data_IF_309560596048
#
_entry.id   IF_309560596048
#
_cell.length_a   1.000
_cell.length_b   1.000
_cell.length_c   1.000
_cell.angle_alpha   90.00
_cell.angle_beta   90.00
_cell.angle_gamma   90.00
#
_symmetry.space_group_name_H-M   'P 1'
#
loop_
_entity.id
_entity.type
_entity.pdbx_description
1 polymer ?
#
# COMPACT_ATOMS: atom_id res chain seq x y z
N UNK A 1 -0.31 -15.81 -29.77
CA UNK A 1 -0.05 -14.23 -29.86
C UNK A 1 1.53 -14.58 -28.51
N UNK A 2 3.01 -14.87 -29.28
CA UNK A 2 3.96 -14.36 -28.48
C UNK A 2 4.52 -13.45 -28.10
N UNK A 3 4.39 -12.67 -26.78
CA UNK A 3 4.64 -11.35 -26.71
C UNK A 3 6.72 -11.90 -25.46
N UNK A 4 6.65 -12.01 -26.73
CA UNK A 4 8.31 -12.00 -25.70
C UNK A 4 9.43 -11.14 -26.91
N UNK A 5 9.31 -9.42 -26.28
CA UNK A 5 10.13 -8.50 -27.12
C UNK A 5 11.44 -8.55 -26.02
N UNK A 6 12.51 -8.51 -26.68
CA UNK A 6 13.44 -9.09 -25.79
C UNK A 6 13.61 -7.56 -25.37
N UNK A 7 13.91 -8.06 -23.91
CA UNK A 7 14.25 -7.15 -22.78
C UNK A 7 15.32 -5.78 -23.07
N UNK A 8 15.08 -4.43 -23.56
CA UNK A 8 16.25 -3.79 -23.43
C UNK A 8 16.99 -3.71 -22.25
N UNK A 9 18.00 -3.77 -22.33
CA UNK A 9 19.14 -3.69 -20.90
C UNK A 9 17.91 -1.73 -20.56
N UNK A 10 17.24 -2.43 -19.46
CA UNK A 10 16.54 -1.53 -18.75
C UNK A 10 18.01 -0.07 -18.42
N UNK A 11 17.59 0.84 -18.92
CA UNK A 11 19.08 2.47 -18.41
C UNK A 11 18.80 2.43 -17.56
N UNK A 12 20.21 1.88 -16.62
CA UNK A 12 20.53 1.83 -15.22
C UNK A 12 20.10 3.56 -14.82
N UNK A 13 19.78 3.99 -13.90
CA UNK A 13 20.14 5.68 -13.47
C UNK A 13 20.39 5.35 -11.69
N UNK A 14 21.77 6.06 -11.55
CA UNK A 14 22.25 6.21 -10.04
C UNK A 14 21.78 7.68 -9.54
N UNK A 15 21.22 7.60 -8.08
CA UNK A 15 20.71 8.26 -7.24
C UNK A 15 21.69 8.53 -6.07
N UNK A 16 21.87 9.47 -5.59
CA UNK A 16 22.83 9.64 -4.11
C UNK A 16 21.68 8.76 -2.80
N UNK A 17 22.39 8.20 -2.27
CA UNK A 17 21.65 7.52 -1.37
C UNK A 17 20.83 7.96 -0.21
N UNK A 18 21.27 9.79 -0.27
CA UNK A 18 20.06 10.89 0.39
C UNK A 18 18.82 10.97 -0.24
N UNK A 19 18.93 11.19 -1.58
CA UNK A 19 18.27 11.09 -2.60
C UNK A 19 16.98 10.05 -2.36
N UNK A 20 17.65 8.87 -2.59
CA UNK A 20 16.57 7.42 -2.27
C UNK A 20 16.00 7.68 -1.11
N UNK A 21 16.76 8.02 0.21
CA UNK A 21 16.19 8.00 1.38
C UNK A 21 15.10 8.93 1.38
N UNK A 22 15.12 10.02 1.14
CA UNK A 22 14.13 11.26 0.67
C UNK A 22 12.97 10.80 -0.01
N UNK A 23 13.20 9.77 -0.82
CA UNK A 23 11.85 9.42 -1.90
C UNK A 23 11.44 8.32 -1.53
N UNK A 24 12.00 7.56 -0.82
CA UNK A 24 11.32 6.46 0.45
C UNK A 24 10.09 7.22 1.36
N UNK A 25 10.85 8.55 2.02
CA UNK A 25 10.22 8.85 3.12
C UNK A 25 8.92 9.61 2.52
N UNK A 26 9.26 10.15 1.13
CA UNK A 26 8.46 10.48 0.52
C UNK A 26 7.30 9.82 0.26
N UNK A 27 7.45 8.78 -0.32
CA UNK A 27 6.06 7.78 -0.92
C UNK A 27 5.85 7.27 0.66
N UNK A 28 6.45 7.08 1.55
CA UNK A 28 5.73 6.90 3.13
C UNK A 28 4.78 7.60 3.28
N UNK A 29 5.27 9.35 3.41
CA UNK A 29 4.37 10.22 3.46
C UNK A 29 3.01 10.62 2.55
N UNK A 30 3.01 10.42 1.57
CA UNK A 30 2.50 10.60 0.39
C UNK A 30 1.14 9.26 0.84
N UNK A 31 1.76 8.34 0.57
CA UNK A 31 0.38 7.19 1.03
C UNK A 31 -0.37 7.65 2.52
N UNK A 32 0.30 7.95 3.17
CA UNK A 32 -0.07 8.23 4.76
C UNK A 32 -1.31 9.50 4.17
N UNK A 33 -0.90 10.45 3.68
CA UNK A 33 -1.97 11.77 3.79
C UNK A 33 -3.02 11.33 2.72
N UNK A 34 -2.52 10.09 1.42
CA UNK A 34 -3.95 9.84 0.55
C UNK A 34 -4.88 9.20 1.12
N UNK A 35 -4.47 8.19 1.82
CA UNK A 35 -5.13 7.38 2.57
C UNK A 35 -5.91 8.02 3.74
N UNK A 36 -5.51 9.20 4.14
CA UNK A 36 -6.42 10.31 5.44
C UNK A 36 -7.05 11.50 4.54
N UNK A 37 -6.48 11.58 3.35
CA UNK A 37 -7.55 12.88 2.20
C UNK A 37 -8.64 11.44 1.77
N UNK A 38 -8.46 10.64 1.43
CA UNK A 38 -9.67 9.91 0.51
C UNK A 38 -10.76 9.35 1.72
N UNK A 39 -10.01 9.52 3.33
CA UNK A 39 -11.18 8.50 4.16
C UNK A 39 -12.72 9.25 4.28
N UNK A 40 -12.19 10.48 4.49
CA UNK A 40 -14.11 11.14 4.50
C UNK A 40 -15.03 10.90 3.40
N UNK A 41 -14.34 10.63 1.70
CA UNK A 41 -15.96 10.28 0.80
C UNK A 41 -15.83 8.57 1.13
N UNK A 42 -14.80 7.99 1.29
CA UNK A 42 -15.32 6.53 1.18
C UNK A 42 -16.63 5.98 1.32
N UNK A 43 -17.02 4.94 0.13
CA UNK A 43 -18.67 4.78 0.33
C UNK A 43 -19.55 5.61 0.31
N UNK A 44 -18.96 7.21 -0.39
CA UNK A 44 -20.44 8.26 0.47
C UNK A 44 -20.85 8.68 -1.25
N UNK A 45 -19.89 8.66 -1.95
CA UNK A 45 -20.24 9.44 -3.66
C UNK A 45 -21.66 8.67 -4.18
N UNK A 46 -21.73 7.14 -3.87
CA UNK A 46 -22.95 6.63 -4.10
C UNK A 46 -23.70 6.75 -5.53
N UNK A 47 -22.65 6.95 -6.72
CA UNK A 47 -23.67 6.97 -8.04
C UNK A 47 -22.97 8.77 -8.49
N UNK A 48 -22.81 9.58 -7.45
CA UNK A 48 -22.05 10.90 -8.14
C UNK A 48 -20.07 11.17 -7.89
N UNK A 49 -19.57 12.22 -8.83
CA UNK A 49 -18.43 12.38 -9.00
C UNK A 49 -18.63 13.47 -7.31
N UNK A 50 -17.79 13.02 -6.58
CA UNK A 50 -17.31 14.67 -6.01
C UNK A 50 -17.03 15.47 -6.40
N UNK A 51 -17.47 17.05 -6.65
CA UNK A 51 -16.62 18.20 -7.01
C UNK A 51 -15.96 18.97 -6.39
N UNK A 52 -16.64 18.82 -5.21
CA UNK A 52 -16.14 20.09 -3.92
C UNK A 52 -15.09 19.43 -3.32
N UNK A 53 -14.28 20.76 -2.72
CA UNK A 53 -12.90 20.17 -1.65
C UNK A 53 -12.76 19.28 -0.94
N UNK A 54 -11.75 18.29 -0.70
CA UNK A 54 -11.56 17.24 0.49
C UNK A 54 -11.46 18.56 1.72
N UNK A 55 -12.33 18.72 3.18
CA UNK A 55 -11.60 18.92 3.92
C UNK A 55 -11.10 18.04 4.65
N UNK A 56 -9.44 18.22 4.72
CA UNK A 56 -8.44 17.58 5.10
C UNK A 56 -7.34 18.59 6.03
N UNK A 57 -7.03 18.73 7.15
CA UNK A 57 -5.84 19.66 7.59
C UNK A 57 -4.48 18.65 7.78
N UNK A 58 -3.17 19.11 7.79
CA UNK A 58 -1.73 18.27 8.33
C UNK A 58 -2.08 17.13 8.82
N UNK A 59 -2.84 17.63 10.28
CA UNK A 59 -2.94 16.90 11.48
C UNK A 59 -3.47 15.71 11.61
N UNK A 60 -4.56 15.82 10.10
CA UNK A 60 -5.31 14.22 9.94
C UNK A 60 -4.48 13.24 9.93
N UNK A 61 -3.62 13.54 9.42
CA UNK A 61 -2.20 12.07 8.38
C UNK A 61 -2.13 11.04 9.76
N UNK A 62 -2.00 11.30 11.19
CA UNK A 62 -2.03 11.09 12.57
C UNK A 62 -3.28 9.38 12.43
N UNK A 63 -4.08 9.40 11.29
CA UNK A 63 -5.46 8.68 11.28
C UNK A 63 -4.89 7.75 10.39
N UNK A 64 -4.21 7.84 9.53
CA UNK A 64 -3.84 6.67 8.50
C UNK A 64 -3.04 5.88 9.51
N UNK A 65 -2.61 5.75 10.60
CA UNK A 65 -2.21 4.76 11.37
C UNK A 65 -2.87 3.52 11.52
N UNK A 66 -3.89 4.01 11.85
CA UNK A 66 -5.52 2.82 12.14
C UNK A 66 -6.17 2.52 10.82
N UNK A 67 -5.72 3.00 9.49
CA UNK A 67 -6.26 2.54 8.43
C UNK A 67 -5.30 0.98 7.72
N UNK A 68 -6.36 0.06 7.49
CA UNK A 68 -5.44 -1.16 6.56
C UNK A 68 -4.93 -1.18 5.21
N UNK A 69 -4.65 0.24 4.65
CA UNK A 69 -3.63 0.24 3.98
C UNK A 69 -2.46 0.88 4.10
N UNK A 70 -2.02 1.23 5.72
CA UNK A 70 -0.93 1.05 6.05
C UNK A 70 -0.29 -0.15 7.07
N UNK A 71 -1.27 -0.70 7.81
CA UNK A 71 -0.64 -1.82 8.55
C UNK A 71 -0.45 -3.81 7.79
N UNK A 72 -1.17 -3.63 6.59
CA UNK A 72 -1.50 -4.81 5.65
C UNK A 72 -0.15 -4.07 5.04
N UNK A 73 0.62 -3.20 4.20
CA UNK A 73 1.59 -2.92 3.57
C UNK A 73 2.89 -3.29 4.73
N UNK A 74 2.81 -2.55 6.26
CA UNK A 74 3.73 -2.99 6.86
C UNK A 74 3.65 -4.63 6.86
N UNK A 75 2.74 -5.49 7.01
CA UNK A 75 2.62 -6.98 7.05
C UNK A 75 3.27 -7.46 5.61
N UNK A 76 3.39 -7.34 4.82
CA UNK A 76 4.13 -7.85 3.69
C UNK A 76 5.51 -7.01 3.27
N UNK A 77 6.21 -5.73 3.76
CA UNK A 77 7.04 -5.40 4.04
C UNK A 77 7.95 -6.48 4.96
N UNK A 78 7.62 -7.01 6.03
CA UNK A 78 7.79 -7.86 6.72
C UNK A 78 8.03 -8.98 6.67
N UNK A 79 7.10 -9.30 5.54
CA UNK A 79 7.10 -10.61 4.84
C UNK A 79 8.61 -10.54 3.68
N UNK A 80 8.71 -9.59 3.02
CA UNK A 80 10.18 -9.43 2.44
C UNK A 80 11.32 -9.45 3.12
N UNK A 81 11.10 -8.75 4.45
CA UNK A 81 12.41 -8.45 5.29
C UNK A 81 13.14 -9.98 5.82
N UNK A 82 11.86 -10.66 5.96
CA UNK A 82 12.09 -12.08 6.37
C UNK A 82 12.15 -13.33 5.56
N UNK A 83 11.20 -13.12 4.16
CA UNK A 83 11.62 -14.39 3.29
C UNK A 83 12.10 -13.56 2.13
N UNK A 84 12.96 -12.72 2.23
CA UNK A 84 13.15 -11.92 0.43
C UNK A 84 12.31 -10.96 -0.30
N UNK A 85 12.66 -10.36 -1.14
CA UNK A 85 11.80 -9.80 -1.81
C UNK A 85 10.90 -9.92 -2.70
N UNK A 86 11.74 -11.87 -3.17
CA UNK A 86 11.12 -12.42 -4.33
C UNK A 86 10.32 -13.34 -3.46
N UNK A 87 9.87 -13.45 -1.65
CA UNK A 87 9.21 -14.40 -1.23
C UNK A 87 8.29 -14.87 -2.32
N UNK A 88 7.92 -16.27 -1.67
CA UNK A 88 6.68 -17.08 -3.01
C UNK A 88 5.41 -16.36 -2.03
N UNK A 89 4.59 -16.11 -3.22
CA UNK A 89 3.25 -15.39 -2.91
C UNK A 89 2.39 -16.20 -1.52
N UNK A 90 2.29 -17.28 -1.27
CA UNK A 90 2.03 -18.41 0.08
C UNK A 90 2.52 -17.72 1.24
N UNK A 91 3.30 -16.98 1.42
CA UNK A 91 4.55 -16.74 2.10
C UNK A 91 3.62 -14.97 2.72
N UNK A 92 3.55 -14.72 2.17
CA UNK A 92 2.57 -13.12 2.56
C UNK A 92 0.93 -13.61 2.26
N UNK A 93 0.57 -14.53 1.92
CA UNK A 93 -0.33 -14.37 1.98
C UNK A 93 -0.61 -15.48 3.58
N UNK A 94 0.70 -16.11 3.89
CA UNK A 94 -0.05 -16.76 5.18
C UNK A 94 0.22 -15.15 6.47
N UNK A 95 1.00 -14.45 6.27
CA UNK A 95 1.28 -13.47 6.93
C UNK A 95 0.21 -12.76 7.52
N UNK A 96 -0.55 -12.03 6.42
CA UNK A 96 -1.34 -11.37 5.81
C UNK A 96 -2.73 -11.86 6.51
N UNK A 97 -3.10 -12.97 6.62
CA UNK A 97 -4.06 -13.88 6.97
C UNK A 97 -3.86 -13.73 8.69
N UNK A 98 -2.74 -14.14 9.00
CA UNK A 98 -2.52 -14.36 10.17
C UNK A 98 -2.30 -13.41 11.27
N UNK A 99 -2.02 -12.37 10.31
CA UNK A 99 -2.00 -10.82 11.15
C UNK A 99 -3.39 -10.27 12.38
N UNK A 100 -3.09 -10.23 13.56
CA UNK A 100 -3.60 -9.67 14.40
C UNK A 100 -4.76 -8.70 14.70
N UNK A 101 -4.66 -8.12 13.30
CA UNK A 101 -5.39 -6.64 13.07
C UNK A 101 -6.44 -6.64 12.24
N UNK A 102 -7.82 -6.10 12.65
CA UNK A 102 -8.75 -6.06 11.82
C UNK A 102 -8.74 -5.81 10.51
N UNK A 103 -9.47 -6.18 9.64
CA UNK A 103 -9.31 -6.08 7.97
C UNK A 103 -11.00 -5.62 7.51
N UNK A 104 -11.07 -4.99 6.87
CA UNK A 104 -12.55 -4.67 5.71
C UNK A 104 -12.40 -4.96 4.58
N UNK A 105 -13.60 -5.31 4.24
CA UNK A 105 -14.46 -5.82 2.85
C UNK A 105 -13.29 -6.93 2.11
N UNK A 106 -12.63 -6.55 1.10
CA UNK A 106 -11.62 -6.69 0.55
C UNK A 106 -10.69 -7.61 1.15
N UNK A 107 -9.73 -7.00 2.09
CA UNK A 107 -8.84 -7.74 2.64
C UNK A 107 -9.84 -9.13 3.47
N UNK A 108 -10.55 -8.66 3.85
CA UNK A 108 -11.29 -9.72 5.01
C UNK A 108 -11.68 -10.91 4.30
N UNK A 109 -11.65 -10.78 3.09
CA UNK A 109 -12.04 -11.64 2.55
C UNK A 109 -11.14 -12.51 1.48
N UNK A 110 -9.72 -11.67 1.53
CA UNK A 110 -8.95 -11.84 1.45
C UNK A 110 -8.30 -12.66 2.27
N UNK A 111 -8.47 -12.48 3.88
CA UNK A 111 -8.22 -13.23 4.46
C UNK A 111 -8.86 -14.73 5.07
N UNK A 112 -10.33 -14.56 4.26
CA UNK A 112 -10.51 -16.02 4.88
C UNK A 112 -10.59 -16.89 3.71
N UNK A 113 -9.78 -16.66 2.28
CA UNK A 113 -9.33 -17.21 1.56
C UNK A 113 -8.10 -18.24 1.65
N UNK A 114 -7.31 -17.89 2.84
CA UNK A 114 -6.32 -18.64 3.67
C UNK A 114 -6.86 -19.87 4.07
N UNK A 115 -7.93 -19.76 4.41
CA UNK A 115 -8.41 -20.94 6.01
C UNK A 115 -9.77 -21.86 4.82
#
# INVERSE_FOLDING_TARGET
MTSCSKKESADTRSISTDLLKDKIAGGWAGKMIGVTYGAPTEFHAQGKTFEDSIKWAPNDVKGSIWQDDIYVQLTFLMTMDKYGIDAPAKKYQELFAKAGYQLWHANVQARKNYY
#
